data_IF_394105527224
#
_entry.id   IF_394105527224
#
_cell.length_a   1.000
_cell.length_b   1.000
_cell.length_c   1.000
_cell.angle_alpha   90.00
_cell.angle_beta   90.00
_cell.angle_gamma   90.00
#
_symmetry.space_group_name_H-M   'P 1'
#
loop_
_entity.id
_entity.type
_entity.pdbx_description
1 polymer ?
#
# COMPACT_ATOMS: atom_id res chain seq x y z
N UNK A 1 -32.29 3.83 39.18
CA UNK A 1 -33.09 3.99 40.27
C UNK A 1 -34.34 4.74 39.84
N UNK A 2 -36.03 3.81 40.55
CA UNK A 2 -36.92 3.99 40.34
C UNK A 2 -37.52 5.42 41.27
N UNK A 3 -37.03 6.44 40.51
CA UNK A 3 -37.46 7.92 41.19
C UNK A 3 -38.82 8.23 40.77
N UNK A 4 -39.35 7.27 40.91
CA UNK A 4 -41.31 7.33 40.26
C UNK A 4 -41.95 7.42 41.82
N UNK A 5 -42.10 8.39 42.56
CA UNK A 5 -43.22 8.78 43.80
C UNK A 5 -43.75 7.63 43.42
N UNK A 6 -44.94 7.51 44.27
CA UNK A 6 -45.76 6.03 44.15
C UNK A 6 -47.50 6.76 43.79
N UNK A 7 -47.18 8.58 44.51
CA UNK A 7 -48.38 9.11 43.83
C UNK A 7 -48.58 9.52 42.37
N UNK A 8 -47.19 9.98 41.50
CA UNK A 8 -46.62 10.03 40.66
C UNK A 8 -47.06 8.91 39.66
N UNK A 9 -46.96 7.71 39.87
CA UNK A 9 -47.31 6.36 39.07
C UNK A 9 -48.76 5.91 39.04
N UNK A 10 -49.12 6.59 40.45
CA UNK A 10 -51.05 6.39 40.61
C UNK A 10 -52.01 6.90 39.55
N UNK A 11 -51.29 8.50 39.66
CA UNK A 11 -52.28 9.30 38.91
C UNK A 11 -51.99 9.38 37.23
N UNK A 12 -50.66 8.53 36.98
CA UNK A 12 -50.20 8.04 35.45
C UNK A 12 -51.37 6.97 34.59
N UNK A 13 -51.25 5.89 36.04
CA UNK A 13 -52.36 4.92 36.01
C UNK A 13 -54.08 5.26 35.50
N UNK A 14 -54.53 6.02 36.79
CA UNK A 14 -55.92 6.73 36.31
C UNK A 14 -56.09 7.92 35.24
N UNK A 15 -55.34 8.03 34.88
CA UNK A 15 -55.17 9.25 33.52
C UNK A 15 -55.67 8.20 32.05
N UNK A 16 -55.13 6.71 32.12
CA UNK A 16 -56.00 5.99 31.34
C UNK A 16 -57.26 4.97 31.22
N UNK A 17 -57.76 5.36 32.86
CA UNK A 17 -59.19 4.78 33.09
C UNK A 17 -60.55 5.62 32.65
N UNK A 18 -61.13 5.58 32.56
CA UNK A 18 -62.44 5.99 32.13
C UNK A 18 -63.47 6.26 33.63
N UNK A 19 -63.51 7.04 34.10
CA UNK A 19 -64.75 7.53 35.54
C UNK A 19 -63.96 7.35 36.19
N UNK A 20 -64.48 7.57 37.27
CA UNK A 20 -64.67 8.15 39.01
C UNK A 20 -63.76 6.86 39.62
N UNK A 21 -62.54 6.71 39.61
CA UNK A 21 -62.10 5.24 39.97
C UNK A 21 -61.18 5.59 41.57
N UNK A 22 -61.52 4.97 42.31
CA UNK A 22 -60.77 4.85 44.04
C UNK A 22 -60.37 4.06 44.12
N UNK A 23 -59.04 4.63 43.91
CA UNK A 23 -57.48 3.21 44.91
C UNK A 23 -57.82 3.32 45.94
N UNK A 24 -57.65 1.52 46.21
CA UNK A 24 -58.08 0.75 47.22
C UNK A 24 -56.44 0.29 47.97
N UNK A 25 -55.83 0.20 47.02
CA UNK A 25 -54.14 -0.89 47.34
C UNK A 25 -53.32 -0.30 45.58
N UNK A 26 -52.02 0.20 46.32
CA UNK A 26 -51.28 0.08 45.04
C UNK A 26 -50.05 -0.54 46.13
N UNK A 27 -49.66 -1.44 44.54
CA UNK A 27 -48.19 -2.41 45.17
C UNK A 27 -47.48 -2.34 43.51
N UNK A 28 -46.14 -1.78 43.78
CA UNK A 28 -44.99 -2.27 42.87
C UNK A 28 -44.63 -3.51 41.99
N UNK A 29 -44.88 -3.33 40.73
CA UNK A 29 -44.67 -4.67 40.29
C UNK A 29 -43.53 -4.53 39.46
N UNK A 30 -42.93 -5.63 39.31
CA UNK A 30 -41.34 -5.29 38.25
C UNK A 30 -41.97 -6.17 36.85
N UNK A 31 -41.43 -5.63 35.58
CA UNK A 31 -42.29 -6.05 34.25
C UNK A 31 -40.93 -6.75 34.06
N UNK A 32 -41.10 -8.07 33.34
CA UNK A 32 -39.84 -8.59 33.05
C UNK A 32 -39.13 -8.09 31.48
N UNK A 33 -38.24 -7.75 31.56
CA UNK A 33 -37.68 -7.11 30.25
C UNK A 33 -36.04 -8.11 29.44
N UNK A 34 -36.21 -7.83 28.43
CA UNK A 34 -34.99 -8.55 27.70
C UNK A 34 -33.98 -7.69 27.37
N UNK A 35 -32.87 -8.39 27.96
CA UNK A 35 -31.43 -6.90 28.15
C UNK A 35 -30.59 -8.09 27.18
N UNK A 36 -30.26 -7.48 25.84
CA UNK A 36 -29.25 -7.78 24.93
C UNK A 36 -27.80 -7.30 25.30
N UNK A 37 -26.97 -7.73 25.79
CA UNK A 37 -25.40 -6.67 25.58
C UNK A 37 -24.66 -7.54 24.64
N UNK A 38 -23.91 -7.14 24.21
CA UNK A 38 -23.01 -7.57 22.96
C UNK A 38 -21.49 -6.73 23.05
N UNK A 39 -20.21 -7.24 22.87
CA UNK A 39 -19.17 -6.58 22.02
C UNK A 39 -18.79 -7.11 21.19
N UNK A 40 -18.76 -6.35 20.04
CA UNK A 40 -18.15 -6.39 19.09
C UNK A 40 -16.98 -5.81 18.55
N UNK A 41 -15.99 -6.54 18.34
CA UNK A 41 -14.07 -6.32 18.11
C UNK A 41 -14.04 -6.51 16.69
N UNK A 42 -13.47 -5.34 16.47
CA UNK A 42 -12.80 -5.04 14.80
C UNK A 42 -11.59 -5.40 14.94
N UNK A 43 -10.96 -6.52 13.92
CA UNK A 43 -9.36 -6.34 14.39
C UNK A 43 -9.14 -5.93 12.45
N UNK A 44 -8.24 -4.70 12.31
CA UNK A 44 -7.46 -5.14 11.02
C UNK A 44 -6.58 -6.58 10.36
N UNK A 45 -6.58 -6.92 9.05
CA UNK A 45 -5.98 -7.89 8.69
C UNK A 45 -4.56 -8.12 9.12
N UNK A 46 -3.86 -6.68 9.50
CA UNK A 46 -2.40 -7.17 9.93
C UNK A 46 -2.87 -6.62 11.36
N UNK A 47 -3.73 -6.86 12.45
CA UNK A 47 -3.92 -6.93 13.31
C UNK A 47 -2.80 -6.42 14.46
N UNK A 48 -3.13 -4.47 13.82
CA UNK A 48 -1.94 -3.64 14.46
C UNK A 48 -2.81 -2.57 14.97
N UNK A 49 -4.42 -2.61 14.96
CA UNK A 49 -5.60 -1.72 15.12
C UNK A 49 -6.61 -2.69 15.52
N UNK A 50 -7.19 -2.13 16.61
CA UNK A 50 -8.34 -3.11 17.26
C UNK A 50 -9.64 -1.84 18.22
N UNK A 51 -10.88 -2.34 17.21
CA UNK A 51 -11.96 -1.31 17.44
C UNK A 51 -12.88 -2.13 18.57
N UNK A 52 -13.43 -1.49 19.59
CA UNK A 52 -14.30 -2.26 20.20
C UNK A 52 -15.81 -1.28 20.45
N UNK A 53 -16.81 -1.68 20.04
CA UNK A 53 -18.25 -1.44 19.96
C UNK A 53 -19.03 -2.44 20.51
N UNK A 54 -19.51 -1.42 22.19
CA UNK A 54 -20.58 -1.85 23.03
C UNK A 54 -22.26 -1.41 22.55
N UNK A 55 -22.76 -2.79 22.61
CA UNK A 55 -23.99 -2.75 21.99
C UNK A 55 -24.98 -3.47 23.15
N UNK A 56 -25.78 -2.36 23.56
CA UNK A 56 -27.07 -3.09 24.49
C UNK A 56 -28.59 -2.66 23.54
N UNK A 57 -29.17 -3.63 23.53
CA UNK A 57 -30.81 -3.41 23.23
C UNK A 57 -31.93 -3.99 24.97
N UNK A 58 -32.44 -3.12 25.23
CA UNK A 58 -33.60 -3.36 25.87
C UNK A 58 -35.15 -3.16 25.05
N UNK A 59 -35.88 -4.07 25.48
CA UNK A 59 -36.93 -4.71 24.74
C UNK A 59 -37.85 -5.55 26.13
N UNK A 60 -39.20 -5.18 25.96
CA UNK A 60 -40.13 -6.07 26.57
C UNK A 60 -40.03 -7.32 26.20
N UNK A 61 -40.08 -7.92 27.33
CA UNK A 61 -39.94 -9.31 27.28
C UNK A 61 -41.05 -10.10 25.98
N UNK A 62 -40.10 -10.48 24.79
CA UNK A 62 -41.10 -11.21 24.06
C UNK A 62 -41.67 -12.61 23.90
N UNK A 63 -42.68 -13.41 23.44
CA UNK A 63 -42.94 -14.43 23.54
C UNK A 63 -41.34 -15.39 22.97
N UNK A 64 -41.75 -16.69 23.18
CA UNK A 64 -40.74 -17.63 22.53
C UNK A 64 -40.68 -17.96 21.10
N UNK A 65 -41.52 -17.56 19.97
CA UNK A 65 -41.39 -17.58 19.16
C UNK A 65 -41.41 -16.06 18.44
N UNK A 66 -41.43 -15.16 19.14
CA UNK A 66 -41.66 -13.90 18.33
C UNK A 66 -40.16 -13.35 17.57
N UNK A 67 -40.19 -12.69 16.89
CA UNK A 67 -39.49 -11.61 15.54
C UNK A 67 -38.69 -10.19 16.30
N UNK A 68 -37.79 -10.29 17.00
CA UNK A 68 -37.17 -8.80 17.44
C UNK A 68 -36.38 -8.45 16.08
N UNK A 69 -37.07 -7.06 16.21
CA UNK A 69 -36.15 -6.02 15.51
C UNK A 69 -35.61 -5.03 16.50
N UNK A 70 -34.37 -5.82 16.46
CA UNK A 70 -33.46 -5.35 17.24
C UNK A 70 -32.96 -4.03 17.18
N UNK A 71 -32.92 -3.24 16.32
CA UNK A 71 -32.37 -1.65 15.95
C UNK A 71 -33.29 -1.15 16.65
N UNK A 72 -34.48 -1.20 16.26
CA UNK A 72 -35.64 -0.46 17.08
C UNK A 72 -35.41 -0.37 18.52
N UNK A 73 -34.61 -0.93 19.42
CA UNK A 73 -34.44 -1.65 20.98
C UNK A 73 -33.01 -0.80 21.61
N UNK A 74 -31.87 -0.87 20.44
CA UNK A 74 -31.01 -0.19 20.76
C UNK A 74 -30.74 0.71 21.59
N UNK A 75 -29.84 0.93 23.14
CA UNK A 75 -29.89 1.98 23.47
C UNK A 75 -28.32 1.69 23.69
N UNK A 76 -27.92 3.13 24.12
CA UNK A 76 -26.19 3.70 24.47
C UNK A 76 -26.23 3.93 25.80
N UNK A 77 -26.80 4.26 27.05
CA UNK A 77 -26.85 4.04 28.06
C UNK A 77 -26.71 3.08 28.99
N UNK A 78 -27.04 1.95 28.80
CA UNK A 78 -27.03 0.35 28.88
C UNK A 78 -25.85 -0.70 29.05
N UNK A 79 -24.61 -0.80 30.52
CA UNK A 79 -24.24 -2.04 30.51
C UNK A 79 -24.05 -2.78 31.23
N UNK A 80 -23.30 -3.29 31.57
CA UNK A 80 -23.39 -4.79 32.49
C UNK A 80 -23.32 -4.29 34.11
N UNK A 81 -22.15 -3.16 34.20
CA UNK A 81 -21.93 -2.50 34.98
C UNK A 81 -23.24 -1.69 35.94
N UNK A 82 -24.10 -1.15 35.22
CA UNK A 82 -25.34 -0.79 35.74
C UNK A 82 -26.27 -1.54 36.60
N UNK A 83 -26.35 -3.12 36.08
CA UNK A 83 -27.24 -3.91 36.19
C UNK A 83 -26.98 -4.65 38.29
N UNK A 84 -27.95 -4.26 38.59
CA UNK A 84 -28.24 -4.92 40.29
C UNK A 84 -28.87 -6.26 39.73
N UNK A 85 -28.31 -7.26 40.77
CA UNK A 85 -29.10 -8.59 40.78
C UNK A 85 -30.50 -8.82 41.54
N UNK A 86 -30.62 -7.64 42.64
CA UNK A 86 -31.50 -7.58 43.75
C UNK A 86 -32.32 -6.23 43.48
N UNK A 87 -34.00 -6.34 43.41
CA UNK A 87 -34.79 -5.24 43.16
C UNK A 87 -34.39 -3.97 44.38
N UNK A 88 -34.49 -3.15 43.67
CA UNK A 88 -33.98 -1.88 44.83
C UNK A 88 -35.28 -1.83 45.96
N UNK A 89 -36.25 -2.22 46.00
CA UNK A 89 -37.16 -2.17 46.36
C UNK A 89 -38.29 -4.10 46.39
N UNK A 90 -38.65 -4.17 47.40
CA UNK A 90 -39.64 -5.06 47.55
C UNK A 90 -40.52 -5.21 46.59
N UNK A 91 -41.28 -6.05 46.03
CA UNK A 91 -42.21 -5.80 44.80
C UNK A 91 -42.53 -7.03 44.51
N UNK A 92 -43.62 -7.39 43.69
CA UNK A 92 -44.28 -8.52 42.94
C UNK A 92 -43.40 -8.64 41.59
N UNK A 93 -43.52 -9.29 40.83
CA UNK A 93 -42.81 -9.79 39.70
C UNK A 93 -43.81 -10.48 38.87
N UNK A 94 -44.23 -9.63 37.39
CA UNK A 94 -44.79 -9.61 36.74
C UNK A 94 -44.49 -11.35 36.11
N UNK A 95 -45.73 -11.72 35.45
CA UNK A 95 -45.62 -13.51 34.76
C UNK A 95 -44.71 -13.08 33.62
N UNK A 96 -44.15 -14.14 33.64
CA UNK A 96 -43.36 -14.53 32.04
C UNK A 96 -44.15 -14.61 30.45
N UNK A 97 -44.02 -14.17 29.64
CA UNK A 97 -44.31 -14.67 28.52
C UNK A 97 -44.93 -16.48 28.18
N UNK A 98 -45.64 -16.42 27.55
CA UNK A 98 -45.79 -18.17 27.11
C UNK A 98 -44.20 -18.81 26.55
N UNK A 99 -43.67 -20.16 26.95
CA UNK A 99 -43.12 -20.33 26.58
C UNK A 99 -41.66 -20.20 27.10
N UNK A 100 -41.51 -18.52 27.46
CA UNK A 100 -39.90 -18.04 27.93
C UNK A 100 -39.68 -18.51 29.35
N UNK A 101 -40.20 -19.80 30.14
CA UNK A 101 -39.75 -20.15 31.37
C UNK A 101 -38.68 -21.21 31.18
N UNK A 102 -38.70 -21.85 29.88
CA UNK A 102 -37.49 -22.63 29.59
C UNK A 102 -36.20 -22.15 28.68
N UNK A 103 -34.94 -22.30 29.00
CA UNK A 103 -34.00 -21.95 28.07
C UNK A 103 -33.97 -21.75 26.69
N UNK A 104 -34.39 -22.45 25.69
CA UNK A 104 -34.09 -22.42 24.84
C UNK A 104 -34.47 -20.99 24.09
N UNK A 105 -35.47 -20.41 23.52
CA UNK A 105 -35.60 -19.13 23.34
C UNK A 105 -34.93 -18.26 23.43
N UNK A 106 -33.99 -18.08 24.90
CA UNK A 106 -33.11 -17.57 25.23
C UNK A 106 -31.62 -17.40 24.33
N UNK A 107 -31.63 -18.58 23.81
CA UNK A 107 -30.55 -19.35 23.12
C UNK A 107 -30.52 -18.55 21.85
N UNK A 108 -32.23 -18.73 21.00
CA UNK A 108 -32.39 -18.32 20.17
C UNK A 108 -32.31 -16.49 19.86
N UNK A 109 -32.63 -15.90 20.91
CA UNK A 109 -32.76 -14.45 20.74
C UNK A 109 -31.49 -13.49 20.48
N UNK A 110 -29.96 -14.73 21.62
CA UNK A 110 -28.93 -14.64 21.64
C UNK A 110 -27.96 -14.58 20.39
N UNK A 111 -28.34 -15.73 19.20
CA UNK A 111 -28.17 -16.25 17.96
C UNK A 111 -28.76 -15.13 17.13
N UNK A 112 -29.57 -14.65 16.99
CA UNK A 112 -30.51 -13.83 16.44
C UNK A 112 -29.71 -12.52 16.30
N UNK A 113 -29.55 -11.94 17.71
CA UNK A 113 -28.93 -11.00 17.90
C UNK A 113 -27.43 -11.01 17.68
N UNK A 114 -26.79 -12.00 17.51
CA UNK A 114 -25.55 -11.88 17.01
C UNK A 114 -25.50 -12.01 15.25
N UNK A 115 -26.28 -12.35 14.90
CA UNK A 115 -26.54 -11.88 13.40
C UNK A 115 -26.55 -10.42 13.19
N UNK A 116 -27.81 -10.19 14.06
CA UNK A 116 -28.03 -8.67 13.75
C UNK A 116 -27.02 -7.71 13.86
N UNK A 117 -26.11 -7.74 14.47
CA UNK A 117 -25.03 -7.24 15.11
C UNK A 117 -23.68 -7.32 14.09
N UNK A 118 -23.26 -8.85 13.20
CA UNK A 118 -22.65 -9.04 11.91
C UNK A 118 -23.11 -8.23 10.75
N UNK A 119 -24.71 -8.03 10.93
CA UNK A 119 -25.32 -7.66 9.87
C UNK A 119 -25.43 -6.03 9.24
N UNK A 120 -25.89 -5.52 10.61
CA UNK A 120 -26.12 -4.23 10.68
C UNK A 120 -24.97 -2.81 11.65
N UNK A 121 -23.76 -3.87 11.76
CA UNK A 121 -23.00 -2.94 12.07
C UNK A 121 -21.43 -3.67 11.50
N UNK A 122 -21.49 -3.70 10.08
CA UNK A 122 -20.17 -3.62 9.35
C UNK A 122 -19.36 -1.88 9.37
N UNK A 123 -17.82 -2.34 9.71
CA UNK A 123 -16.91 -1.39 9.65
C UNK A 123 -16.77 -1.59 8.09
N UNK A 124 -17.24 0.35 7.61
CA UNK A 124 -16.31 0.24 5.96
C UNK A 124 -14.84 0.66 5.80
N UNK A 125 -14.69 -0.23 5.19
CA UNK A 125 -13.22 -0.14 4.94
C UNK A 125 -12.76 0.21 4.11
N UNK A 126 -11.73 1.61 3.08
CA UNK A 126 -11.79 1.83 2.09
C UNK A 126 -10.48 1.00 1.36
N UNK A 127 -10.51 0.83 0.11
CA UNK A 127 -9.51 0.10 -0.64
C UNK A 127 -9.24 0.96 -1.92
N UNK A 128 -8.15 1.16 -1.80
CA UNK A 128 -6.97 1.50 -3.31
C UNK A 128 -6.04 0.39 -4.01
N UNK A 129 -6.69 -0.69 -4.95
CA UNK A 129 -6.02 -1.66 -5.32
C UNK A 129 -5.15 -1.39 -6.18
N UNK A 130 -4.86 -0.16 -6.81
CA UNK A 130 -3.20 -0.44 -7.46
C UNK A 130 -2.65 0.05 -6.49
N UNK A 131 -2.85 0.73 -5.33
CA UNK A 131 -1.56 0.92 -4.46
C UNK A 131 -0.89 -0.24 -3.36
N UNK A 132 -2.37 -0.92 -3.44
CA UNK A 132 -2.70 -1.81 -2.61
C UNK A 132 -2.50 -1.69 -1.19
N UNK A 133 -3.23 -0.49 -0.82
CA UNK A 133 -3.54 0.17 0.46
C UNK A 133 -4.91 0.20 0.51
N UNK A 134 -5.36 0.03 1.83
CA UNK A 134 -6.60 0.08 2.68
C UNK A 134 -6.74 0.88 3.76
N UNK A 135 -7.78 1.45 4.18
CA UNK A 135 -7.85 2.63 5.12
C UNK A 135 -7.69 1.82 6.68
N UNK A 136 -7.40 2.62 7.50
CA UNK A 136 -7.50 2.30 8.74
C UNK A 136 -8.62 2.22 9.82
N UNK A 137 -9.38 1.42 10.50
CA UNK A 137 -10.05 1.56 11.65
C UNK A 137 -10.70 3.45 11.60
N UNK A 138 -11.65 3.40 11.67
CA UNK A 138 -11.99 4.92 11.53
C UNK A 138 -11.52 6.20 11.09
N UNK A 139 -10.32 5.51 9.77
CA UNK A 139 -9.78 6.68 9.58
C UNK A 139 -11.17 7.63 8.52
N UNK A 140 -11.16 8.74 8.05
CA UNK A 140 -11.93 9.42 7.06
C UNK A 140 -11.28 9.19 5.66
N UNK A 141 -12.54 9.07 4.84
CA UNK A 141 -12.01 9.37 3.66
C UNK A 141 -10.67 10.39 2.94
N UNK A 142 -11.01 11.78 3.50
CA UNK A 142 -10.01 12.73 3.58
C UNK A 142 -8.75 12.49 3.65
N UNK A 143 -8.65 11.52 5.37
CA UNK A 143 -7.09 11.15 5.89
C UNK A 143 -6.93 9.87 4.31
N UNK A 144 -7.54 8.88 4.47
CA UNK A 144 -7.23 7.72 3.42
C UNK A 144 -6.63 8.27 2.02
N UNK A 145 -7.42 9.19 1.20
CA UNK A 145 -7.25 9.96 0.33
C UNK A 145 -5.83 10.28 0.22
N UNK A 146 -5.63 10.88 1.52
CA UNK A 146 -3.86 12.16 1.78
C UNK A 146 -2.97 11.01 1.39
N UNK A 147 -2.91 9.51 2.46
CA UNK A 147 -2.11 8.56 2.83
C UNK A 147 -1.83 7.98 1.21
N UNK A 148 -2.65 7.70 0.51
CA UNK A 148 -3.00 7.32 -0.87
C UNK A 148 -1.76 8.20 -2.27
N UNK A 149 -2.51 9.85 -1.72
CA UNK A 149 -1.62 10.69 -2.47
C UNK A 149 0.15 10.55 -2.30
N UNK A 150 0.14 10.47 -0.98
CA UNK A 150 1.57 10.38 -0.49
C UNK A 150 2.25 9.29 -0.81
N UNK A 151 1.51 7.87 -0.91
CA UNK A 151 2.31 7.09 -1.11
C UNK A 151 2.54 6.75 -2.83
N UNK A 152 1.51 7.36 -3.71
CA UNK A 152 1.54 7.84 -5.45
C UNK A 152 2.71 8.51 -5.41
N UNK A 153 3.15 9.17 -4.26
CA UNK A 153 4.27 10.33 -4.93
C UNK A 153 5.23 9.58 -4.43
N UNK A 154 5.75 8.84 -3.29
CA UNK A 154 6.65 8.19 -3.01
C UNK A 154 7.13 6.92 -4.39
N UNK A 155 5.96 6.36 -4.71
CA UNK A 155 6.56 5.62 -5.70
C UNK A 155 6.86 6.44 -7.10
N UNK A 156 6.03 6.91 -7.45
CA UNK A 156 6.78 7.55 -8.21
C UNK A 156 8.52 8.61 -8.25
N UNK A 157 8.58 9.45 -6.78
CA UNK A 157 9.45 9.61 -6.94
C UNK A 157 11.11 8.03 -6.79
N UNK A 158 10.41 6.89 -6.68
CA UNK A 158 11.35 5.49 -6.78
C UNK A 158 11.27 5.40 -7.93
N UNK A 159 10.21 5.36 -8.91
CA UNK A 159 10.85 4.96 -9.97
C UNK A 159 11.58 5.52 -10.89
N UNK A 160 11.39 6.93 -10.45
CA UNK A 160 12.42 7.70 -11.05
C UNK A 160 14.13 8.17 -10.73
N UNK A 161 13.97 7.75 -9.44
CA UNK A 161 15.19 7.52 -9.16
C UNK A 161 15.64 6.13 -9.65
N UNK A 162 14.83 5.13 -10.08
CA UNK A 162 15.20 3.93 -10.61
C UNK A 162 15.97 3.91 -12.04
N UNK A 163 15.21 5.33 -12.68
CA UNK A 163 15.69 5.59 -14.20
C UNK A 163 16.80 6.44 -14.21
N UNK A 164 16.72 7.01 -13.25
CA UNK A 164 18.20 7.68 -13.00
C UNK A 164 19.14 7.49 -12.62
N UNK A 165 19.29 6.38 -12.27
CA UNK A 165 20.48 5.29 -11.74
C UNK A 165 20.45 4.33 -12.98
N UNK A 166 19.62 4.07 -13.74
CA UNK A 166 19.90 3.31 -14.68
C UNK A 166 20.25 4.13 -15.99
N UNK A 167 20.13 5.33 -15.75
CA UNK A 167 20.78 6.22 -16.78
C UNK A 167 22.40 6.17 -16.31
N UNK A 168 22.25 6.39 -15.22
CA UNK A 168 23.88 7.17 -14.36
C UNK A 168 24.35 6.08 -14.73
N UNK A 169 24.18 4.87 -14.75
CA UNK A 169 25.07 3.63 -14.98
C UNK A 169 25.61 3.48 -16.09
N UNK A 170 24.47 3.61 -17.03
CA UNK A 170 24.82 3.07 -18.66
C UNK A 170 25.73 4.41 -19.18
N UNK A 171 25.46 5.40 -18.90
CA UNK A 171 26.14 6.87 -19.13
C UNK A 171 28.07 6.80 -18.49
N UNK A 172 27.78 6.24 -17.42
CA UNK A 172 29.07 5.27 -16.94
C UNK A 172 30.02 4.29 -17.29
N UNK A 173 28.94 3.68 -17.78
CA UNK A 173 30.06 2.56 -18.72
C UNK A 173 30.12 3.09 -20.04
N UNK A 174 29.15 4.29 -20.95
CA UNK A 174 29.64 4.39 -22.49
C UNK A 174 30.97 5.59 -22.04
N UNK A 175 31.22 6.38 -20.62
CA UNK A 175 31.86 7.39 -20.58
C UNK A 175 33.37 6.82 -20.36
N UNK A 176 33.22 5.41 -19.76
CA UNK A 176 35.00 4.55 -19.45
C UNK A 176 35.32 4.02 -20.52
N UNK A 177 34.09 3.61 -21.99
CA UNK A 177 34.60 3.19 -23.14
C UNK A 177 35.20 3.73 -24.27
N UNK A 178 34.62 5.96 -23.84
CA UNK A 178 35.10 6.94 -24.62
C UNK A 178 36.52 6.58 -24.36
N UNK A 179 36.79 6.83 -22.89
CA UNK A 179 38.39 6.76 -22.21
C UNK A 179 39.55 6.03 -22.59
N UNK A 180 38.74 4.71 -22.86
CA UNK A 180 39.66 3.87 -23.04
C UNK A 180 39.97 3.88 -24.73
N UNK A 181 38.92 4.01 -25.47
CA UNK A 181 38.90 4.24 -26.65
C UNK A 181 40.00 5.35 -27.02
N UNK A 182 39.72 6.96 -26.50
CA UNK A 182 41.09 7.68 -26.45
C UNK A 182 42.30 7.37 -26.29
N UNK A 183 42.53 6.53 -24.97
CA UNK A 183 43.54 6.18 -24.78
C UNK A 183 44.61 4.87 -26.09
N UNK A 184 43.79 4.14 -26.19
CA UNK A 184 43.82 3.19 -27.62
C UNK A 184 44.26 4.39 -29.02
N UNK A 185 43.21 4.73 -29.48
CA UNK A 185 43.92 6.53 -30.73
C UNK A 185 44.90 6.91 -30.36
N UNK A 186 45.44 7.54 -29.21
CA UNK A 186 46.62 7.68 -28.74
C UNK A 186 48.11 7.34 -28.85
N UNK A 187 47.73 5.80 -28.52
CA UNK A 187 48.77 4.81 -29.09
C UNK A 187 48.98 4.63 -30.45
N UNK A 188 47.81 4.00 -31.06
CA UNK A 188 47.75 3.50 -32.74
C UNK A 188 48.59 5.41 -32.78
N UNK A 189 47.76 6.28 -33.02
CA UNK A 189 48.47 7.54 -33.33
C UNK A 189 49.96 7.47 -33.23
N UNK A 190 51.02 7.15 -32.15
CA UNK A 190 52.34 7.10 -31.84
C UNK A 190 52.75 5.98 -32.77
N UNK A 191 52.38 4.59 -33.00
CA UNK A 191 52.46 3.63 -33.42
C UNK A 191 53.00 3.84 -35.30
N UNK A 192 51.36 4.22 -35.59
CA UNK A 192 51.34 5.41 -37.37
C UNK A 192 52.47 6.32 -37.34
N UNK A 193 52.53 7.30 -36.56
CA UNK A 193 53.78 7.94 -36.58
C UNK A 193 55.07 7.72 -36.99
N UNK A 194 55.14 6.67 -35.95
CA UNK A 194 56.44 5.37 -36.19
C UNK A 194 56.66 4.47 -37.38
N UNK A 195 55.70 4.17 -37.65
CA UNK A 195 55.24 2.94 -39.17
C UNK A 195 55.64 3.89 -40.11
N UNK A 196 55.26 5.13 -40.39
CA UNK A 196 55.39 6.20 -41.30
C UNK A 196 57.05 6.57 -41.53
N UNK A 197 57.68 6.78 -40.31
CA UNK A 197 58.89 7.51 -40.42
C UNK A 197 59.90 5.90 -41.02
N UNK A 198 59.44 5.04 -40.47
CA UNK A 198 59.61 3.13 -40.82
C UNK A 198 59.37 3.37 -42.59
N UNK A 199 58.75 3.85 -42.94
CA UNK A 199 58.51 3.63 -44.60
C UNK A 199 59.12 4.71 -45.08
N UNK A 200 59.19 5.87 -44.67
CA UNK A 200 59.99 7.24 -45.33
C UNK A 200 62.09 6.84 -45.55
N UNK A 201 62.03 6.07 -44.22
CA UNK A 201 63.52 5.47 -44.31
C UNK A 201 63.57 4.66 -45.00
N UNK A 202 62.75 3.35 -45.61
CA UNK A 202 62.86 2.52 -46.69
C UNK A 202 62.51 2.80 -47.87
N UNK A 203 61.92 3.82 -48.06
CA UNK A 203 62.07 4.41 -49.06
C UNK A 203 63.10 5.55 -49.74
N UNK A 204 63.71 6.09 -48.72
CA UNK A 204 65.08 6.69 -49.46
C UNK A 204 66.03 5.92 -49.60
N UNK A 205 66.31 4.44 -48.49
CA UNK A 205 67.09 3.57 -48.84
C UNK A 205 67.07 2.75 -50.36
N UNK A 206 65.86 2.54 -50.82
CA UNK A 206 65.25 2.12 -51.97
C UNK A 206 66.05 3.08 -53.28
N UNK A 207 65.84 4.60 -52.59
CA UNK A 207 66.22 5.30 -54.09
C UNK A 207 68.02 5.43 -54.07
N UNK A 208 68.48 5.33 -52.52
CA UNK A 208 70.36 5.33 -52.67
C UNK A 208 70.32 4.05 -53.02
N UNK A 209 70.26 2.92 -52.93
CA UNK A 209 70.78 1.85 -53.40
C UNK A 209 69.88 1.46 -54.71
N UNK A 210 69.03 1.75 -55.89
CA UNK A 210 69.25 1.68 -57.18
C UNK A 210 70.63 2.93 -57.92
N UNK A 211 70.61 3.26 -57.29
CA UNK A 211 71.80 4.50 -57.47
C UNK A 211 73.01 4.51 -57.38
N UNK A 212 73.18 3.39 -56.20
CA UNK A 212 74.60 2.76 -56.18
C UNK A 212 74.54 1.10 -57.13
N UNK A 213 73.60 1.49 -58.02
CA UNK A 213 74.05 0.06 -58.92
C UNK A 213 73.79 -1.38 -58.72
N UNK A 214 73.59 -1.53 -56.96
CA UNK A 214 73.27 -2.90 -56.40
C UNK A 214 71.50 -3.23 -56.63
N UNK A 215 70.94 -3.80 -58.10
CA UNK A 215 69.67 -4.66 -58.16
C UNK A 215 69.50 -5.95 -57.14
N UNK A 216 68.16 -5.51 -56.28
CA UNK A 216 68.11 -6.69 -55.41
C UNK A 216 66.52 -6.62 -55.53
N UNK A 217 66.40 -7.52 -55.98
CA UNK A 217 64.81 -7.86 -55.71
C UNK A 217 63.81 -7.83 -54.09
N UNK A 218 64.58 -7.70 -52.91
CA UNK A 218 64.21 -7.64 -51.67
C UNK A 218 63.96 -6.41 -51.27
N UNK A 219 64.61 -5.42 -52.00
CA UNK A 219 64.21 -3.81 -51.66
C UNK A 219 62.93 -3.76 -52.11
N UNK A 220 61.93 -3.71 -53.01
CA UNK A 220 60.64 -3.23 -53.35
C UNK A 220 59.91 -4.21 -52.71
N UNK A 221 60.07 -5.46 -52.15
CA UNK A 221 59.07 -6.07 -51.05
C UNK A 221 59.23 -5.89 -49.73
N UNK A 222 60.25 -5.33 -49.08
CA UNK A 222 60.33 -4.42 -48.00
C UNK A 222 59.62 -3.30 -48.02
N UNK A 223 60.13 -2.51 -49.12
CA UNK A 223 59.04 -1.32 -49.49
C UNK A 223 57.38 -1.45 -49.54
N UNK A 224 56.49 -2.78 -50.11
CA UNK A 224 55.47 -2.80 -50.04
C UNK A 224 55.15 -3.62 -48.85
N UNK A 225 55.75 -4.08 -48.24
CA UNK A 225 55.15 -4.90 -46.90
C UNK A 225 55.46 -3.16 -45.83
N UNK A 226 56.43 -2.51 -45.97
CA UNK A 226 56.71 -1.78 -44.81
C UNK A 226 55.05 -0.58 -45.18
N UNK A 227 54.57 -0.10 -46.74
CA UNK A 227 53.77 0.49 -46.72
C UNK A 227 52.29 -0.33 -47.00
N UNK A 228 52.23 -1.30 -46.53
CA UNK A 228 51.34 -2.25 -45.67
C UNK A 228 50.71 -1.62 -44.53
N UNK A 229 51.71 -2.32 -43.72
CA UNK A 229 52.14 -1.90 -42.30
C UNK A 229 51.66 -0.56 -41.95
N UNK A 230 52.04 0.76 -42.48
CA UNK A 230 51.62 1.73 -42.36
C UNK A 230 49.73 2.16 -42.40
N UNK A 231 49.83 1.53 -43.96
CA UNK A 231 48.18 1.73 -44.19
C UNK A 231 47.32 1.38 -43.05
N UNK A 232 47.82 -0.45 -42.50
CA UNK A 232 47.25 -1.05 -41.61
C UNK A 232 47.10 -0.12 -39.75
N UNK A 233 47.87 0.33 -40.11
CA UNK A 233 48.14 1.73 -38.04
C UNK A 233 47.34 2.77 -38.76
N UNK A 234 47.28 3.43 -40.01
CA UNK A 234 46.15 4.31 -40.64
C UNK A 234 45.01 3.68 -40.32
N UNK A 235 44.42 2.72 -40.28
CA UNK A 235 42.89 1.70 -40.95
C UNK A 235 42.65 1.61 -38.95
N UNK A 236 43.43 1.62 -38.29
CA UNK A 236 43.31 1.68 -37.10
C UNK A 236 43.52 2.84 -36.44
N UNK A 237 44.13 3.95 -36.70
CA UNK A 237 43.57 5.36 -35.90
C UNK A 237 42.22 5.88 -36.68
N UNK A 238 41.78 5.45 -37.76
CA UNK A 238 40.40 5.67 -38.19
C UNK A 238 39.10 5.08 -37.73
N UNK A 239 39.72 3.87 -37.54
CA UNK A 239 38.67 2.81 -36.90
C UNK A 239 37.95 3.16 -35.62
N UNK A 240 39.28 3.61 -34.43
CA UNK A 240 39.34 4.16 -33.34
C UNK A 240 38.85 5.65 -33.37
N UNK A 241 39.08 6.66 -34.06
CA UNK A 241 38.09 7.94 -34.38
C UNK A 241 36.46 7.54 -34.62
N UNK A 242 36.24 6.99 -35.44
CA UNK A 242 34.85 6.54 -35.59
C UNK A 242 34.25 5.97 -34.11
N UNK A 243 34.98 5.10 -33.89
CA UNK A 243 34.23 4.34 -32.28
C UNK A 243 33.74 5.53 -31.45
N UNK A 244 35.00 6.72 -31.19
CA UNK A 244 34.76 7.66 -30.77
C UNK A 244 33.84 8.44 -30.61
N UNK A 245 33.55 8.65 -32.48
CA UNK A 245 32.17 9.11 -32.71
C UNK A 245 31.11 8.64 -32.39
N UNK A 246 30.74 7.75 -32.87
CA UNK A 246 29.61 7.06 -32.11
C UNK A 246 29.39 6.39 -30.56
N UNK A 247 30.33 7.01 -29.91
CA UNK A 247 29.94 6.72 -28.30
C UNK A 247 30.20 8.24 -27.84
N UNK A 248 30.38 8.82 -28.62
CA UNK A 248 29.74 10.43 -28.30
C UNK A 248 28.51 10.81 -28.59
N UNK A 249 27.68 9.86 -29.55
CA UNK A 249 26.85 10.27 -30.55
C UNK A 249 25.93 9.48 -28.78
N UNK A 250 25.99 8.41 -28.76
CA UNK A 250 25.89 7.33 -28.09
C UNK A 250 25.44 8.28 -26.33
N UNK A 251 26.47 8.49 -26.38
CA UNK A 251 26.25 9.52 -25.05
C UNK A 251 25.43 10.80 -24.91
N UNK A 252 25.16 11.21 -26.38
CA UNK A 252 24.68 13.00 -26.38
C UNK A 252 23.15 12.03 -25.64
N UNK A 253 22.70 11.22 -26.86
CA UNK A 253 21.21 10.78 -26.94
C UNK A 253 21.36 10.00 -25.42
N UNK A 254 21.74 9.63 -24.72
CA UNK A 254 21.58 9.08 -23.45
C UNK A 254 21.47 10.33 -22.46
N UNK A 255 21.95 11.16 -22.73
CA UNK A 255 22.08 12.72 -21.74
C UNK A 255 21.17 13.67 -21.81
N UNK A 256 20.31 13.39 -23.20
CA UNK A 256 19.33 13.67 -23.78
C UNK A 256 17.75 13.36 -22.99
N UNK A 257 18.41 12.06 -22.91
CA UNK A 257 16.94 11.02 -22.16
C UNK A 257 17.10 11.60 -20.84
N UNK A 258 17.45 11.82 -20.10
CA UNK A 258 17.96 12.23 -18.63
C UNK A 258 17.27 13.41 -17.79
#
# INVERSE_FOLDING_TARGET
PVTTREDRAIRRELARLPGEVRVREASLVYEPYLLGLASASYRDRQQLESKEETIACLLPLPEAQDFVDWEKHVTHQLSAEHLEAEPPRSGLFGSLPDGMTDSPPYTQFRDDFIDYIYRERPIRILVHAQLKLTSRLDESEREFRMRCREEARRRRDQEVDRVGQRLGRDLSELEARLEREERELRRDRIEYDGRKREEALSAGESILGLLLGRRRSSALSQASQRRRMTSRARAEVEESEEAMERLRERISELAEER
#
